data_IF_376546094067
#
_entry.id   IF_376546094067
#
_cell.length_a   1.000
_cell.length_b   1.000
_cell.length_c   1.000
_cell.angle_alpha   90.00
_cell.angle_beta   90.00
_cell.angle_gamma   90.00
#
_symmetry.space_group_name_H-M   'P 1'
#
loop_
_entity.id
_entity.type
_entity.pdbx_description
1 polymer ?
#
# COMPACT_ATOMS: atom_id res chain seq x y z
N UNK A 1 -10.32 -14.78 -6.83
CA UNK A 1 -9.16 -14.74 -6.90
C UNK A 1 -8.71 -14.48 -5.25
N UNK A 2 -7.67 -14.71 -4.59
CA UNK A 2 -7.19 -14.04 -3.70
C UNK A 2 -6.49 -12.69 -3.86
N UNK A 3 -6.91 -11.59 -2.79
CA UNK A 3 -6.36 -10.48 -3.21
C UNK A 3 -4.77 -10.54 -3.22
N UNK A 4 -4.09 -9.67 -3.93
CA UNK A 4 -2.49 -9.86 -3.64
C UNK A 4 -2.04 -9.06 -2.70
N UNK A 5 -2.85 -8.21 -1.73
CA UNK A 5 -2.60 -7.34 -0.37
C UNK A 5 -3.25 -7.77 0.41
N UNK A 6 -2.78 -8.23 1.92
CA UNK A 6 -3.66 -8.54 3.23
C UNK A 6 -5.05 -7.33 2.88
N UNK A 7 -5.64 -7.60 3.59
CA UNK A 7 -7.14 -6.88 3.81
C UNK A 7 -7.13 -7.07 5.47
N UNK A 8 -7.58 -5.92 5.67
CA UNK A 8 -7.72 -5.71 7.31
C UNK A 8 -6.56 -5.47 8.45
N UNK A 9 -5.26 -5.89 7.50
CA UNK A 9 -4.14 -5.89 8.23
C UNK A 9 -3.30 -4.15 7.81
N UNK A 10 -2.25 -3.86 8.57
CA UNK A 10 -1.95 -2.55 8.07
C UNK A 10 -0.59 -3.27 7.33
N UNK A 11 -0.17 -2.43 6.48
CA UNK A 11 0.90 -2.44 6.07
C UNK A 11 1.80 -0.81 6.78
N UNK A 12 2.75 -1.35 7.02
CA UNK A 12 4.06 0.16 7.56
C UNK A 12 4.97 -0.20 6.68
N UNK A 13 5.25 1.18 6.09
CA UNK A 13 6.91 1.35 5.10
C UNK A 13 8.23 1.00 6.31
N UNK A 14 8.90 0.16 5.58
CA UNK A 14 10.49 -0.21 5.87
C UNK A 14 11.29 0.74 5.21
N UNK A 15 11.38 2.13 5.76
CA UNK A 15 12.31 2.87 5.78
C UNK A 15 12.95 3.97 6.98
N UNK A 16 13.88 4.32 6.15
CA UNK A 16 14.74 5.00 7.59
C UNK A 16 13.95 6.87 7.57
N UNK A 17 13.36 7.31 6.71
CA UNK A 17 13.35 8.64 5.96
C UNK A 17 11.72 8.78 5.87
N UNK A 18 11.17 7.90 5.31
CA UNK A 18 9.64 8.05 4.88
C UNK A 18 8.74 7.67 5.54
N UNK A 19 7.20 7.76 5.85
CA UNK A 19 6.19 7.19 6.34
C UNK A 19 5.33 6.71 5.54
N UNK A 20 4.78 5.62 5.45
CA UNK A 20 4.03 5.56 4.62
C UNK A 20 3.40 4.28 5.35
N UNK A 21 2.09 4.32 5.92
CA UNK A 21 1.15 2.91 6.89
C UNK A 21 -0.16 3.06 5.69
N UNK A 22 -0.80 1.71 5.55
CA UNK A 22 -1.88 1.45 4.34
C UNK A 22 -2.69 0.35 5.18
N UNK A 23 -4.00 0.89 5.24
CA UNK A 23 -4.54 -0.78 5.56
C UNK A 23 -5.88 -0.66 5.10
N UNK A 24 -5.55 -1.78 4.14
CA UNK A 24 -7.05 -2.24 3.21
C UNK A 24 -8.13 -2.81 3.76
N UNK A 25 -9.47 -2.54 3.15
CA UNK A 25 -10.31 -2.68 3.81
C UNK A 25 -10.71 -3.57 2.90
N UNK A 26 -11.97 -4.69 3.36
CA UNK A 26 -12.57 -5.48 2.00
C UNK A 26 -13.64 -4.65 1.27
N UNK A 27 -14.14 -4.04 1.81
CA UNK A 27 -14.92 -3.10 0.85
C UNK A 27 -14.34 -2.20 -0.59
N UNK A 28 -12.90 -2.04 -0.50
CA UNK A 28 -12.28 -1.85 -1.36
C UNK A 28 -11.72 -0.62 -1.35
N UNK A 29 -11.97 0.41 0.01
CA UNK A 29 -11.19 1.29 0.56
C UNK A 29 -9.53 1.28 1.28
N UNK A 30 -8.92 1.91 0.98
CA UNK A 30 -7.69 2.27 2.19
C UNK A 30 -7.49 3.66 2.65
N UNK A 31 -7.04 3.19 3.92
CA UNK A 31 -6.42 4.34 4.63
C UNK A 31 -5.30 4.26 4.90
N UNK A 32 -4.61 5.64 4.50
CA UNK A 32 -3.10 5.72 4.16
C UNK A 32 -2.69 6.98 5.33
N UNK A 33 -1.92 6.77 5.91
CA UNK A 33 -0.80 7.90 6.04
C UNK A 33 0.93 7.98 5.28
N UNK A 34 0.94 9.14 4.77
CA UNK A 34 1.72 9.15 3.83
C UNK A 34 2.12 10.32 4.76
N UNK A 35 3.55 10.61 4.78
CA UNK A 35 5.15 11.88 4.92
C UNK A 35 6.11 11.44 5.36
N UNK A 36 6.80 12.34 5.96
CA UNK A 36 8.49 12.21 6.24
C UNK A 36 8.20 11.35 7.87
N UNK A 37 9.48 10.96 8.27
CA UNK A 37 9.89 10.14 9.70
C UNK A 37 9.43 11.32 10.58
N UNK A 38 10.34 12.71 10.25
CA UNK A 38 10.22 13.43 11.53
C UNK A 38 9.62 15.10 10.80
N UNK A 39 8.66 14.46 9.86
CA UNK A 39 7.61 15.76 9.36
C UNK A 39 6.79 16.04 9.01
N UNK A 40 5.94 16.55 7.78
CA UNK A 40 4.20 16.40 7.46
C UNK A 40 4.04 15.22 7.28
N UNK A 41 2.79 14.72 7.70
CA UNK A 41 1.84 13.61 7.22
C UNK A 41 0.89 14.28 6.77
N UNK A 42 0.29 13.18 6.04
CA UNK A 42 -1.22 13.34 5.65
C UNK A 42 -1.65 12.08 5.84
N UNK A 43 -3.25 11.87 5.87
CA UNK A 43 -4.31 10.32 5.92
C UNK A 43 -4.80 10.43 5.36
N UNK A 44 -4.60 10.47 3.74
CA UNK A 44 -5.73 10.15 2.76
C UNK A 44 -6.65 9.19 2.80
N UNK A 45 -7.98 9.26 2.04
CA UNK A 45 -8.48 8.04 2.02
C UNK A 45 -8.26 7.18 0.37
N UNK A 46 -8.20 6.46 0.15
CA UNK A 46 -8.32 5.90 -1.08
C UNK A 46 -9.03 4.90 -1.43
N UNK A 47 -9.33 4.70 -2.58
CA UNK A 47 -9.75 3.39 -3.57
C UNK A 47 -8.71 2.32 -3.79
N UNK A 48 -8.95 1.16 -3.96
CA UNK A 48 -8.11 0.44 -4.53
C UNK A 48 -9.02 -0.82 -5.72
N UNK A 49 -8.20 -1.04 -6.44
CA UNK A 49 -8.65 -2.58 -7.38
C UNK A 49 -7.53 -3.41 -7.78
N UNK A 50 -8.34 -4.90 -7.69
CA UNK A 50 -6.47 -6.04 -8.54
C UNK A 50 -6.19 -5.78 -10.28
N UNK A 51 -5.55 -5.50 -10.19
CA UNK A 51 -4.70 -5.93 -11.73
C UNK A 51 -4.90 -7.14 -12.17
N UNK A 52 -4.14 -7.94 -11.08
CA UNK A 52 -3.65 -9.09 -11.64
C UNK A 52 -3.77 -9.71 -10.03
N UNK A 53 -3.05 -10.84 -10.62
CA UNK A 53 -2.62 -11.88 -9.36
C UNK A 53 -1.66 -11.39 -8.21
N UNK A 54 -0.60 -10.47 -8.60
CA UNK A 54 0.21 -9.76 -8.07
C UNK A 54 0.45 -8.18 -8.41
N UNK A 55 -0.61 -7.94 -8.56
CA UNK A 55 -0.47 -6.26 -8.97
C UNK A 55 -1.84 -5.62 -8.19
N UNK A 56 -1.77 -4.95 -8.10
CA UNK A 56 -3.39 -3.33 -7.44
C UNK A 56 -2.52 -2.18 -8.19
N UNK A 57 -4.18 -1.35 -8.34
CA UNK A 57 -4.00 0.17 -8.23
C UNK A 57 -4.70 1.07 -6.82
N UNK A 58 -3.91 2.07 -6.44
CA UNK A 58 -3.97 3.07 -5.77
C UNK A 58 -5.24 4.02 -6.37
N UNK A 59 -6.26 4.38 -6.16
CA UNK A 59 -7.51 5.55 -6.73
C UNK A 59 -7.79 6.05 -5.69
N UNK A 60 -7.96 7.81 -6.03
CA UNK A 60 -8.42 8.70 -5.49
C UNK A 60 -9.51 9.43 -6.35
N UNK A 61 -10.33 10.62 -5.88
CA UNK A 61 -11.37 11.05 -6.42
C UNK A 61 -11.13 11.81 -7.69
N UNK A 62 -9.07 12.29 -8.63
CA UNK A 62 -8.95 12.75 -9.14
C UNK A 62 -7.89 11.53 -9.94
N UNK A 63 -7.83 10.69 -9.68
CA UNK A 63 -7.39 9.44 -10.64
C UNK A 63 -6.72 8.43 -10.27
N UNK A 64 -5.86 7.42 -10.90
CA UNK A 64 -5.04 6.55 -10.07
C UNK A 64 -4.01 7.54 -9.66
N UNK A 65 -3.26 7.49 -8.32
CA UNK A 65 -2.24 7.50 -7.48
C UNK A 65 -1.16 6.91 -7.40
N UNK A 66 -1.48 5.68 -7.23
CA UNK A 66 -0.48 4.56 -7.64
C UNK A 66 -0.85 3.11 -7.79
N UNK A 67 0.22 2.47 -8.71
CA UNK A 67 0.41 1.17 -9.21
C UNK A 67 0.96 0.51 -8.07
N UNK A 68 0.89 -0.66 -7.53
CA UNK A 68 1.27 -1.32 -7.27
C UNK A 68 2.10 -3.07 -8.00
N UNK A 69 2.81 -3.51 -8.46
CA UNK A 69 3.07 -4.36 -9.28
C UNK A 69 4.39 -5.58 -8.36
N UNK A 70 4.17 -6.57 -8.49
CA UNK A 70 5.81 -7.15 -8.44
C UNK A 70 5.17 -7.77 -6.89
N UNK A 71 4.00 -8.08 -6.34
CA UNK A 71 3.43 -7.73 -4.76
C UNK A 71 3.89 -9.58 -4.36
N UNK A 72 5.04 -9.91 -3.69
CA UNK A 72 5.21 -10.74 -2.75
C UNK A 72 5.30 -10.89 -1.33
N UNK A 73 4.91 -11.47 -0.85
CA UNK A 73 4.41 -11.68 0.71
C UNK A 73 5.17 -12.96 1.15
N UNK A 74 6.06 -12.65 1.98
CA UNK A 74 6.92 -13.57 2.79
C UNK A 74 6.64 -13.49 4.45
N UNK A 75 6.35 -14.57 5.19
CA UNK A 75 6.17 -13.78 6.37
C UNK A 75 5.22 -12.60 6.97
N UNK A 76 5.90 -12.08 7.58
CA UNK A 76 4.74 -10.75 7.70
C UNK A 76 5.80 -9.42 7.10
N UNK A 77 6.18 -9.55 5.91
CA UNK A 77 6.58 -8.70 4.98
C UNK A 77 5.77 -9.02 3.63
N UNK A 78 5.90 -7.51 3.03
CA UNK A 78 5.44 -7.68 1.80
C UNK A 78 6.28 -6.62 1.13
N UNK A 79 7.04 -7.12 -0.13
CA UNK A 79 7.30 -6.47 -1.13
C UNK A 79 6.51 -6.06 -2.54
N UNK A 80 6.74 -4.94 -3.11
CA UNK A 80 6.29 -4.51 -4.08
C UNK A 80 7.32 -3.09 -4.53
N UNK A 81 6.67 -3.08 -6.01
CA UNK A 81 7.21 -1.91 -6.88
C UNK A 81 6.28 -0.84 -6.83
N UNK A 82 6.05 0.05 -5.88
CA UNK A 82 5.53 0.95 -5.89
C UNK A 82 5.49 2.43 -7.01
N UNK A 83 4.93 2.36 -7.86
CA UNK A 83 5.06 3.42 -8.94
C UNK A 83 6.60 3.56 -9.55
N UNK A 84 6.66 1.70 -9.27
CA UNK A 84 8.42 1.03 -10.33
C UNK A 84 9.58 1.63 -9.00
N UNK A 85 8.93 1.92 -7.54
CA UNK A 85 10.29 1.78 -6.46
C UNK A 85 10.01 0.94 -5.86
N UNK A 86 11.43 0.14 -5.64
CA UNK A 86 10.69 -0.95 -4.53
C UNK A 86 10.79 -0.43 -3.10
N UNK A 87 9.75 -1.21 -2.85
CA UNK A 87 9.35 -1.10 -1.63
C UNK A 87 8.85 -2.10 -0.53
N UNK A 88 9.24 -2.31 0.92
CA UNK A 88 8.86 -3.04 1.81
C UNK A 88 7.76 -2.87 2.95
N UNK A 89 6.89 -3.66 3.29
CA UNK A 89 5.94 -3.23 3.92
C UNK A 89 6.25 -4.23 5.19
N UNK A 90 5.98 -3.78 6.24
CA UNK A 90 5.73 -4.71 7.78
C UNK A 90 4.49 -5.04 7.99
N UNK A 91 3.67 -6.26 8.12
CA UNK A 91 2.03 -6.65 7.86
C UNK A 91 2.04 -6.74 9.81
N UNK A 92 1.65 -5.76 10.00
CA UNK A 92 0.98 -5.49 11.00
C UNK A 92 -0.72 -6.24 11.20
#
# INVERSE_FOLDING_TARGET
MKPPVPTARRLALVSETAVESYRFDPDGTVAAVLGERDGPTCAPLFRWSALSADSIELSDGDGVFATWTHIEIEGDELRALCNGQAKVFRIG
#
